data_IF_238043543599
#
_entry.id   IF_238043543599
#
_cell.length_a   1.000
_cell.length_b   1.000
_cell.length_c   1.000
_cell.angle_alpha   90.00
_cell.angle_beta   90.00
_cell.angle_gamma   90.00
#
_symmetry.space_group_name_H-M   'P 1'
#
loop_
_entity.id
_entity.type
_entity.pdbx_description
1 polymer ?
#
# COMPACT_ATOMS: atom_id res chain seq x y z
N UNK A 1 -6.60 1.37 -11.21
CA UNK A 1 -6.59 -0.03 -11.08
C UNK A 1 -8.56 -0.46 -11.12
N UNK A 2 -8.71 -1.24 -11.77
CA UNK A 2 -10.19 -1.77 -11.78
C UNK A 2 -10.74 -1.92 -10.50
N UNK A 3 -10.32 -2.70 -9.38
CA UNK A 3 -9.97 -2.71 -8.02
C UNK A 3 -10.77 -1.06 -6.79
N UNK A 4 -10.11 -0.09 -7.23
CA UNK A 4 -10.07 1.22 -6.55
C UNK A 4 -11.34 1.88 -7.02
N UNK A 5 -11.98 1.06 -8.00
CA UNK A 5 -13.39 2.22 -8.01
C UNK A 5 -14.38 1.03 -8.37
N UNK A 6 -14.04 0.05 -8.01
CA UNK A 6 -15.17 -0.95 -7.63
C UNK A 6 -16.06 -0.72 -6.39
N UNK A 7 -15.86 -0.50 -5.31
CA UNK A 7 -16.33 0.13 -3.97
C UNK A 7 -15.78 1.24 -3.65
N UNK A 8 -17.17 1.82 -3.01
CA UNK A 8 -16.23 2.93 -1.66
C UNK A 8 -15.30 2.27 -0.80
N UNK A 9 -15.54 1.31 -0.07
CA UNK A 9 -14.78 0.60 0.75
C UNK A 9 -13.07 0.26 0.00
N UNK A 10 -12.83 -0.14 -1.13
CA UNK A 10 -11.75 -0.05 -1.70
C UNK A 10 -11.22 1.19 -1.79
N UNK A 11 -11.81 2.35 -2.50
CA UNK A 11 -11.50 3.97 -2.39
C UNK A 11 -11.06 4.57 -0.92
N UNK A 12 -11.66 4.03 -0.23
CA UNK A 12 -11.62 4.13 1.35
C UNK A 12 -10.20 3.63 1.81
N UNK A 13 -9.89 2.67 1.26
CA UNK A 13 -9.16 1.65 1.98
C UNK A 13 -7.66 2.10 1.39
N UNK A 14 -7.53 2.80 0.38
CA UNK A 14 -6.42 3.54 -0.62
C UNK A 14 -6.47 4.55 -0.16
N UNK A 15 -7.71 5.47 -0.23
CA UNK A 15 -7.08 6.42 0.68
C UNK A 15 -6.46 6.95 1.89
N UNK A 16 -6.75 5.87 3.08
CA UNK A 16 -6.24 5.30 3.95
C UNK A 16 -4.84 5.05 4.44
N UNK A 17 -4.75 4.32 3.09
CA UNK A 17 -3.12 4.05 2.99
C UNK A 17 -2.14 5.38 2.65
N UNK A 18 -3.08 6.49 1.31
CA UNK A 18 -2.23 7.25 0.67
C UNK A 18 -1.89 8.20 2.12
N UNK A 19 -2.95 8.66 2.59
CA UNK A 19 -2.34 9.23 4.01
C UNK A 19 -1.23 8.70 5.06
N UNK A 20 -1.25 7.11 5.08
CA UNK A 20 -0.68 6.81 6.37
C UNK A 20 0.62 7.03 5.76
N UNK A 21 0.73 6.70 4.15
CA UNK A 21 2.06 6.96 3.58
C UNK A 21 2.64 8.53 3.34
N UNK A 22 1.42 9.47 3.73
CA UNK A 22 2.23 10.85 3.53
C UNK A 22 2.41 11.04 4.71
N UNK A 23 1.94 10.85 5.93
CA UNK A 23 2.74 10.86 7.40
C UNK A 23 3.81 10.40 7.67
N UNK A 24 4.12 9.10 6.91
CA UNK A 24 5.65 8.41 7.29
C UNK A 24 6.64 9.25 6.55
N UNK A 25 6.21 9.66 5.46
CA UNK A 25 6.62 10.76 4.65
C UNK A 25 7.68 11.53 5.26
N UNK A 26 6.99 12.07 5.58
CA UNK A 26 6.95 13.62 7.00
C UNK A 26 7.82 13.16 7.66
N UNK A 27 7.69 12.14 9.27
CA UNK A 27 8.41 11.30 9.66
C UNK A 27 9.68 11.06 9.22
N UNK A 28 9.56 11.05 8.27
CA UNK A 28 11.17 10.69 7.44
C UNK A 28 12.02 11.62 7.14
N UNK A 29 11.48 12.43 6.78
CA UNK A 29 12.04 13.55 5.85
C UNK A 29 11.62 15.43 6.39
N UNK A 30 10.82 15.17 7.66
CA UNK A 30 10.52 16.86 7.72
C UNK A 30 10.09 17.64 6.46
N UNK A 31 9.42 16.86 5.89
CA UNK A 31 8.81 17.30 4.80
C UNK A 31 7.49 16.67 4.67
N UNK A 32 6.59 17.63 4.05
CA UNK A 32 4.95 17.04 3.03
C UNK A 32 5.62 16.85 2.03
N UNK A 33 5.21 15.78 1.29
CA UNK A 33 4.98 14.85 0.31
C UNK A 33 4.16 15.48 -0.89
N UNK A 34 4.55 16.13 -2.31
CA UNK A 34 4.10 17.31 -2.48
C UNK A 34 2.09 15.99 -2.96
N UNK A 35 2.02 15.45 -3.10
CA UNK A 35 1.24 13.94 -3.28
C UNK A 35 -0.15 14.59 -2.76
N UNK A 36 0.23 14.59 -0.94
CA UNK A 36 -0.25 15.14 -0.03
C UNK A 36 -1.05 16.01 -0.02
N UNK A 37 -0.26 17.50 -0.19
CA UNK A 37 -0.30 18.92 -0.72
C UNK A 37 -1.33 19.21 -1.50
N UNK A 38 -1.60 18.31 -2.55
CA UNK A 38 -2.39 18.50 -4.06
C UNK A 38 -3.63 17.73 -3.99
N UNK A 39 -3.31 17.01 -3.50
CA UNK A 39 -4.64 15.62 -3.67
C UNK A 39 -5.19 15.62 -2.21
N UNK A 40 -4.66 15.71 -1.33
CA UNK A 40 -5.26 15.03 0.37
C UNK A 40 -6.60 16.01 0.20
N UNK A 41 -6.94 17.05 -0.19
CA UNK A 41 -8.28 17.62 -0.03
C UNK A 41 -9.20 17.20 -1.07
N UNK A 42 -8.71 16.91 -2.35
CA UNK A 42 -9.60 16.30 -3.65
C UNK A 42 -9.84 14.99 -3.59
N UNK A 43 -9.15 14.25 -3.19
CA UNK A 43 -9.07 12.84 -2.81
C UNK A 43 -10.23 12.56 -1.10
N UNK A 44 -10.36 13.43 -0.24
CA UNK A 44 -11.37 13.08 0.97
C UNK A 44 -12.82 12.90 0.34
N UNK A 45 -13.20 13.33 -0.67
CA UNK A 45 -14.77 12.97 -1.21
C UNK A 45 -14.91 11.62 -2.17
N UNK A 46 -15.49 11.38 -1.82
CA UNK A 46 -16.27 9.93 -2.74
C UNK A 46 -15.94 10.23 -4.01
N UNK A 47 -15.31 9.57 -5.07
CA UNK A 47 -16.02 9.21 -6.75
C UNK A 47 -17.09 9.46 -7.05
N UNK A 48 -17.74 10.58 -7.95
CA UNK A 48 -18.85 10.40 -8.74
C UNK A 48 -19.00 8.98 -8.81
N UNK A 49 -20.32 8.43 -8.88
CA UNK A 49 -21.04 7.31 -9.11
C UNK A 49 -20.07 6.00 -8.72
N UNK A 50 -19.24 6.05 -7.94
CA UNK A 50 -18.52 4.92 -6.95
C UNK A 50 -19.80 3.98 -6.54
N UNK A 51 -20.12 2.90 -6.51
CA UNK A 51 -20.87 1.46 -5.79
C UNK A 51 -20.58 1.87 -4.13
N UNK A 52 -21.30 2.48 -3.54
CA UNK A 52 -21.43 2.29 -2.28
C UNK A 52 -21.34 1.60 -1.28
N UNK A 53 -19.99 0.74 -0.71
CA UNK A 53 -20.75 -0.79 -0.42
C UNK A 53 -18.61 -1.00 0.20
N UNK A 54 -19.30 -2.31 1.06
CA UNK A 54 -17.57 -2.88 2.09
C UNK A 54 -16.76 -3.22 0.63
N UNK A 55 -15.24 -3.18 1.25
CA UNK A 55 -14.26 -3.03 0.38
C UNK A 55 -14.32 -4.97 -0.13
N UNK A 56 -14.21 -4.95 -0.81
CA UNK A 56 -14.03 -6.57 -1.44
C UNK A 56 -12.47 -6.73 -1.66
N UNK A 57 -12.25 -8.09 -1.45
CA UNK A 57 -10.56 -9.20 -1.27
C UNK A 57 -10.18 -8.54 -2.12
N UNK A 58 -8.67 -7.79 -1.64
CA UNK A 58 -7.74 -6.94 -2.31
C UNK A 58 -6.89 -7.81 -3.02
N UNK A 59 -6.94 -6.78 -4.58
CA UNK A 59 -6.71 -7.16 -5.58
C UNK A 59 -4.82 -7.45 -5.36
N UNK A 60 -4.38 -8.58 -5.92
CA UNK A 60 -3.14 -8.99 -6.19
C UNK A 60 -2.40 -8.25 -7.21
N UNK A 61 -2.06 -6.99 -7.60
CA UNK A 61 -1.42 -6.64 -8.31
C UNK A 61 0.33 -6.49 -8.60
N UNK A 62 0.53 -8.00 -8.62
CA UNK A 62 2.02 -8.57 -8.53
C UNK A 62 1.85 -10.16 -9.49
N UNK A 63 3.06 -10.17 -9.89
CA UNK A 63 2.77 -11.52 -11.05
C UNK A 63 2.29 -13.13 -9.80
N UNK A 64 2.08 -13.74 -11.06
CA UNK A 64 1.09 -15.53 -10.08
C UNK A 64 2.52 -16.07 -9.31
N UNK A 65 3.82 -16.29 -9.35
CA UNK A 65 5.03 -16.59 -8.68
C UNK A 65 4.57 -16.69 -7.16
N UNK A 66 4.24 -14.88 -6.83
CA UNK A 66 4.05 -14.75 -5.22
C UNK A 66 2.69 -14.92 -4.71
N UNK A 67 1.74 -15.01 -5.75
CA UNK A 67 0.26 -15.14 -5.16
C UNK A 67 0.22 -16.13 -4.26
N UNK A 68 -0.66 -15.87 -2.56
CA UNK A 68 -1.08 -17.18 -2.30
C UNK A 68 -2.23 -17.01 -1.88
N UNK A 69 -2.69 -17.88 -0.80
CA UNK A 69 -3.72 -17.72 -0.08
C UNK A 69 -4.30 -16.46 0.63
N UNK A 70 -3.42 -16.33 1.63
CA UNK A 70 -3.40 -14.88 2.35
C UNK A 70 -2.79 -13.50 1.27
N UNK A 71 -3.31 -12.09 0.90
CA UNK A 71 -3.01 -11.41 0.41
C UNK A 71 -2.02 -10.78 0.82
N UNK A 72 -1.95 -10.66 2.03
CA UNK A 72 -0.57 -10.21 2.84
C UNK A 72 0.73 -10.46 3.03
N UNK A 73 0.55 -11.76 2.97
CA UNK A 73 1.64 -12.62 2.35
C UNK A 73 2.42 -12.63 0.97
N UNK A 74 1.33 -12.31 0.23
CA UNK A 74 1.46 -12.59 -1.16
C UNK A 74 2.28 -11.05 -1.17
N UNK A 75 1.97 -10.17 -0.77
CA UNK A 75 2.63 -8.38 -0.79
C UNK A 75 3.78 -8.58 -0.22
N UNK A 76 4.35 -9.42 0.83
CA UNK A 76 5.57 -9.55 1.54
C UNK A 76 6.22 -10.02 0.74
N UNK A 77 6.01 -10.99 0.57
CA UNK A 77 6.59 -11.94 -0.84
C UNK A 77 7.38 -11.29 -1.84
N UNK A 78 6.10 -10.65 -2.86
CA UNK A 78 6.49 -9.69 -3.54
C UNK A 78 7.75 -8.55 -3.08
N UNK A 79 7.28 -7.88 -1.82
CA UNK A 79 8.18 -6.44 -1.55
C UNK A 79 9.32 -7.17 -1.36
N UNK A 80 9.52 -8.03 -0.66
CA UNK A 80 11.21 -8.82 -0.14
C UNK A 80 12.25 -9.54 -1.77
N UNK A 81 10.98 -9.82 -2.85
CA UNK A 81 12.16 -10.40 -3.67
C UNK A 81 12.50 -9.33 -4.98
N UNK A 82 11.14 -8.35 -4.98
CA UNK A 82 11.67 -7.59 -5.92
C UNK A 82 12.04 -6.11 -5.58
N UNK A 83 11.90 -5.87 -4.39
CA UNK A 83 12.51 -4.30 -3.66
C UNK A 83 14.12 -4.11 -3.11
N UNK A 84 14.42 -4.84 -3.75
CA UNK A 84 16.58 -5.61 -3.59
C UNK A 84 17.23 -4.25 -2.64
N UNK A 85 16.21 -3.11 -3.23
CA UNK A 85 17.35 -1.59 -2.98
C UNK A 85 16.07 -0.99 -1.74
N UNK A 86 15.21 -1.91 -1.14
CA UNK A 86 14.82 -1.52 -0.08
C UNK A 86 16.07 -0.70 1.50
N UNK A 87 15.69 -0.21 2.21
CA UNK A 87 16.40 0.83 2.93
C UNK A 87 15.75 1.36 4.01
N UNK A 88 16.04 1.54 5.46
CA UNK A 88 15.71 1.62 6.76
C UNK A 88 16.49 2.73 7.42
N UNK A 89 17.03 3.66 6.59
CA UNK A 89 17.89 4.34 6.82
C UNK A 89 17.13 6.04 8.10
N UNK A 90 16.22 5.41 7.71
CA UNK A 90 15.41 7.31 8.21
C UNK A 90 14.79 7.39 9.13
N UNK A 91 14.43 6.84 10.63
CA UNK A 91 14.29 6.82 11.57
C UNK A 91 13.15 5.51 11.57
N UNK A 92 13.02 4.49 10.45
CA UNK A 92 12.51 3.53 10.90
C UNK A 92 13.32 2.14 10.83
N UNK A 93 13.38 1.51 11.96
CA UNK A 93 13.55 -0.48 12.04
C UNK A 93 12.94 -1.09 10.48
N UNK A 94 13.44 -1.78 10.26
CA UNK A 94 13.43 -3.01 9.29
C UNK A 94 12.09 -3.88 9.87
N UNK A 95 11.56 -3.52 9.22
CA UNK A 95 10.06 -4.54 9.76
C UNK A 95 9.79 -5.69 10.16
N UNK A 96 9.27 -6.41 11.44
CA UNK A 96 9.86 -8.00 11.68
C UNK A 96 9.52 -8.93 10.43
N UNK A 97 8.44 -8.71 9.35
CA UNK A 97 8.59 -9.78 8.31
C UNK A 97 9.30 -9.61 7.34
N UNK A 98 10.28 -9.09 7.17
CA UNK A 98 11.01 -8.49 6.36
C UNK A 98 12.40 -9.66 6.45
N UNK A 99 12.40 -10.81 6.10
CA UNK A 99 13.52 -12.09 6.59
C UNK A 99 14.12 -11.92 5.21
N UNK A 100 15.38 -11.74 5.22
CA UNK A 100 16.36 -11.47 4.00
C UNK A 100 16.87 -13.41 3.42
N UNK A 101 16.31 -13.90 4.59
CA UNK A 101 16.91 -15.57 4.54
C UNK A 101 15.40 -16.61 3.47
N UNK A 102 15.94 -16.69 1.88
CA UNK A 102 14.95 -17.71 1.30
C UNK A 102 14.87 -18.57 2.24
N UNK A 103 14.29 -19.14 3.11
CA UNK A 103 13.85 -20.53 3.68
C UNK A 103 12.82 -20.97 2.53
N UNK A 104 13.43 -21.92 1.22
CA UNK A 104 12.42 -23.07 0.55
C UNK A 104 12.68 -24.33 1.25
N UNK A 105 11.31 -24.36 1.68
CA UNK A 105 11.21 -25.99 1.72
C UNK A 105 10.29 -26.22 0.76
#
# INVERSE_FOLDING_TARGET
TIWARETSGNYGWLLKHFLALSLEYHYRYNKDHASYEKLAWSLSSLPRNIVVGPMTPVALAMPDEYKCEDPIESYRNYCMAEKTYAKWEKGRDRPPWWTTTKTCN
#
